data_IF_162702130984
#
_entry.id   IF_162702130984
#
_cell.length_a   1.000
_cell.length_b   1.000
_cell.length_c   1.000
_cell.angle_alpha   90.00
_cell.angle_beta   90.00
_cell.angle_gamma   90.00
#
_symmetry.space_group_name_H-M   'P 1'
#
loop_
_entity.id
_entity.type
_entity.pdbx_description
1 polymer ?
#
# COMPACT_ATOMS: atom_id res chain seq x y z
N UNK A 1 -34.99 40.44 -5.40
CA UNK A 1 -33.98 39.16 -6.30
C UNK A 1 -35.01 38.47 -6.70
N UNK A 2 -35.18 38.10 -8.06
CA UNK A 2 -36.26 37.56 -9.16
C UNK A 2 -36.63 36.06 -8.64
N UNK A 3 -37.90 36.03 -7.95
CA UNK A 3 -38.14 34.36 -7.44
C UNK A 3 -37.41 32.97 -7.65
N UNK A 4 -37.89 33.41 -9.47
CA UNK A 4 -37.17 32.43 -10.45
C UNK A 4 -35.67 32.08 -10.16
N UNK A 5 -34.59 33.22 -9.86
CA UNK A 5 -33.52 32.95 -9.77
C UNK A 5 -33.29 32.45 -8.36
N UNK A 6 -34.06 32.71 -6.96
CA UNK A 6 -33.89 32.21 -5.89
C UNK A 6 -33.97 30.63 -6.03
N UNK A 7 -34.87 30.35 -6.25
CA UNK A 7 -35.47 28.64 -6.67
C UNK A 7 -34.39 27.78 -6.97
N UNK A 8 -33.91 28.50 -8.78
CA UNK A 8 -32.71 27.94 -9.13
C UNK A 8 -31.33 27.82 -7.93
N UNK A 9 -30.52 28.45 -7.70
CA UNK A 9 -29.57 29.08 -6.66
C UNK A 9 -29.86 27.91 -5.53
N UNK A 10 -31.37 27.78 -5.06
CA UNK A 10 -31.53 26.70 -3.86
C UNK A 10 -31.24 25.64 -4.15
N UNK A 11 -32.15 25.01 -5.37
CA UNK A 11 -32.03 23.89 -6.22
C UNK A 11 -30.35 22.91 -6.86
N UNK A 12 -29.52 24.18 -7.07
CA UNK A 12 -27.91 23.89 -7.20
C UNK A 12 -27.20 23.27 -6.00
N UNK A 13 -27.41 24.24 -4.85
CA UNK A 13 -26.97 23.87 -3.59
C UNK A 13 -27.68 22.42 -2.86
N UNK A 14 -28.76 22.55 -3.25
CA UNK A 14 -29.36 21.29 -2.92
C UNK A 14 -28.81 19.69 -3.51
N UNK A 15 -28.75 20.09 -4.73
CA UNK A 15 -27.75 19.14 -5.73
C UNK A 15 -26.86 18.85 -5.06
N UNK A 16 -25.82 19.84 -4.91
CA UNK A 16 -24.41 19.55 -3.81
C UNK A 16 -24.71 18.89 -2.75
N UNK A 17 -25.01 19.60 -1.74
CA UNK A 17 -25.20 18.66 -0.59
C UNK A 17 -25.68 17.07 -0.96
N UNK A 18 -26.32 16.98 -1.80
CA UNK A 18 -27.05 15.68 -2.23
C UNK A 18 -25.34 14.84 -2.76
N UNK A 19 -24.86 15.27 -3.35
CA UNK A 19 -23.33 15.09 -4.22
C UNK A 19 -22.23 14.52 -3.35
N UNK A 20 -22.19 15.66 -2.29
CA UNK A 20 -21.24 15.65 -0.70
C UNK A 20 -21.28 14.63 -0.17
N UNK A 21 -22.82 14.06 0.35
CA UNK A 21 -23.19 13.60 0.90
C UNK A 21 -22.91 11.93 0.21
N UNK A 22 -23.39 11.45 -1.00
CA UNK A 22 -22.81 10.52 -1.91
C UNK A 22 -21.42 10.00 -1.76
N UNK A 23 -20.85 11.15 -1.60
CA UNK A 23 -19.08 11.18 -1.85
C UNK A 23 -18.84 10.70 -0.50
N UNK A 24 -19.02 11.29 0.80
CA UNK A 24 -18.86 10.93 1.70
C UNK A 24 -19.08 9.18 2.29
N UNK A 25 -20.62 9.07 1.85
CA UNK A 25 -20.79 7.48 2.42
C UNK A 25 -20.22 6.34 1.00
N UNK A 26 -19.23 6.27 0.13
CA UNK A 26 -19.01 5.78 -0.70
C UNK A 26 -17.12 5.72 -0.89
N UNK A 27 -16.57 6.94 -0.36
CA UNK A 27 -15.28 7.05 -0.62
C UNK A 27 -14.36 6.25 0.96
N UNK A 28 -14.17 5.21 0.28
CA UNK A 28 -13.37 4.74 2.04
C UNK A 28 -11.67 5.55 1.65
N UNK A 29 -11.21 5.85 2.64
CA UNK A 29 -9.49 6.50 2.06
C UNK A 29 -8.76 5.16 2.35
N UNK A 30 -7.66 4.81 1.17
CA UNK A 30 -7.09 4.22 1.07
C UNK A 30 -5.66 4.27 2.31
N UNK A 31 -5.04 3.22 2.47
CA UNK A 31 -3.80 3.66 3.46
C UNK A 31 -2.78 4.59 2.87
N UNK A 32 -2.70 3.91 1.60
CA UNK A 32 -1.88 5.16 0.86
C UNK A 32 -1.88 6.89 0.90
N UNK A 33 -3.42 7.05 1.25
CA UNK A 33 -3.71 8.72 0.96
C UNK A 33 -3.59 8.95 2.21
N UNK A 34 -3.43 8.86 3.31
CA UNK A 34 -2.94 9.27 4.95
C UNK A 34 -1.81 9.48 4.82
N UNK A 35 -1.63 10.12 6.02
CA UNK A 35 -0.02 11.37 6.64
C UNK A 35 0.84 10.34 6.90
N UNK A 36 2.00 10.24 6.88
CA UNK A 36 3.46 8.88 6.96
C UNK A 36 2.82 8.48 8.37
N UNK A 37 2.52 9.13 9.22
CA UNK A 37 2.45 8.91 10.33
C UNK A 37 1.18 7.98 10.94
N UNK A 38 0.09 8.78 10.42
CA UNK A 38 -1.20 7.59 10.40
C UNK A 38 -0.52 6.31 9.73
N UNK A 39 -0.36 6.13 8.53
CA UNK A 39 0.02 5.59 7.78
C UNK A 39 0.78 4.36 8.03
N UNK A 40 1.82 4.51 9.07
CA UNK A 40 3.12 3.66 9.55
C UNK A 40 2.26 3.14 10.81
N UNK A 41 1.35 3.59 11.95
CA UNK A 41 0.69 3.02 12.85
C UNK A 41 -0.31 2.17 11.95
N UNK A 42 -0.70 2.38 10.75
CA UNK A 42 -1.58 1.30 10.84
C UNK A 42 -1.34 0.58 10.12
N UNK A 43 0.10 -0.05 9.17
CA UNK A 43 0.56 -0.53 8.69
C UNK A 43 1.15 -1.60 10.20
N UNK A 44 1.63 -1.20 10.89
CA UNK A 44 2.70 -1.29 12.29
C UNK A 44 0.82 -2.37 12.66
N UNK A 45 0.09 -2.02 12.95
CA UNK A 45 -1.13 -2.69 13.61
C UNK A 45 -1.31 -3.90 12.52
N UNK A 46 -1.65 -3.73 11.46
CA UNK A 46 -1.90 -4.82 10.12
C UNK A 46 -0.65 -5.77 10.09
N UNK A 47 0.39 -5.34 10.66
CA UNK A 47 1.25 -6.61 10.69
C UNK A 47 1.27 -7.94 11.85
N UNK A 48 0.15 -7.59 12.41
CA UNK A 48 -0.65 -9.12 13.01
C UNK A 48 -1.04 -9.89 12.40
N UNK A 49 -1.82 -9.43 11.52
CA UNK A 49 -2.83 -9.83 10.35
C UNK A 49 -1.97 -10.67 9.28
N UNK A 50 -0.59 -10.71 9.14
CA UNK A 50 0.56 -10.69 7.86
C UNK A 50 0.69 -12.51 8.11
N UNK A 51 0.53 -13.73 7.78
CA UNK A 51 0.87 -15.02 7.71
C UNK A 51 1.31 -15.24 6.51
N UNK A 52 2.04 -16.48 6.54
CA UNK A 52 2.74 -17.36 5.44
C UNK A 52 1.45 -17.95 4.69
N UNK A 53 2.13 -17.83 3.27
CA UNK A 53 1.03 -18.06 1.99
C UNK A 53 0.07 -17.49 1.94
N UNK A 54 -0.24 -15.98 2.74
CA UNK A 54 -0.92 -15.13 1.99
C UNK A 54 -0.88 -14.52 0.53
N UNK A 55 -1.90 -14.70 -0.64
CA UNK A 55 -1.46 -13.74 -1.60
C UNK A 55 -0.52 -13.08 -1.91
N UNK A 56 -0.05 -11.97 -2.80
CA UNK A 56 0.23 -10.86 -2.64
C UNK A 56 -1.09 -9.97 -3.35
N UNK A 57 -2.38 -10.14 -3.84
CA UNK A 57 -3.52 -9.42 -3.25
C UNK A 57 -3.95 -9.12 -2.18
N UNK A 58 -3.84 -10.33 -1.30
CA UNK A 58 -4.58 -10.24 -0.10
C UNK A 58 -3.78 -9.67 0.84
N UNK A 59 -2.22 -9.41 0.20
CA UNK A 59 -1.63 -8.43 1.47
C UNK A 59 -1.46 -6.33 0.68
N UNK A 60 -2.13 -6.68 -0.63
CA UNK A 60 -2.42 -5.55 -1.03
C UNK A 60 -3.46 -5.04 -0.50
N UNK A 61 -4.52 -5.95 -0.09
CA UNK A 61 -6.04 -5.40 0.11
C UNK A 61 -6.01 -5.40 1.70
N UNK A 62 -5.15 -6.04 2.45
CA UNK A 62 -4.59 -5.75 3.76
C UNK A 62 -3.89 -4.42 4.37
N UNK A 63 -3.10 -3.85 3.46
CA UNK A 63 -1.69 -3.14 3.53
C UNK A 63 -2.09 -2.02 2.53
N UNK A 64 -2.52 -1.96 1.48
CA UNK A 64 -2.66 -0.91 0.28
C UNK A 64 -1.60 -1.27 -0.14
N UNK A 65 -1.19 -0.11 -1.13
CA UNK A 65 0.07 -0.09 -1.91
C UNK A 65 1.37 0.09 -0.72
N UNK A 66 2.39 -0.75 -1.55
CA UNK A 66 3.94 -0.81 -0.60
C UNK A 66 4.47 0.11 -1.13
N UNK A 67 5.53 0.88 -0.24
CA UNK A 67 6.28 2.27 -0.56
C UNK A 67 7.17 1.79 -1.27
N UNK A 68 8.07 0.86 -1.29
CA UNK A 68 9.30 0.09 -2.10
C UNK A 68 8.78 -0.87 -2.78
N UNK A 69 8.77 -1.46 -4.53
CA UNK A 69 8.87 -3.01 -4.81
C UNK A 69 9.82 -3.32 -5.51
N UNK A 70 10.33 -4.38 -5.05
CA UNK A 70 11.72 -5.37 -5.87
C UNK A 70 11.64 -6.40 -6.17
N UNK A 71 11.94 -7.08 -7.75
CA UNK A 71 11.32 -8.52 -8.22
C UNK A 71 12.65 -8.85 -9.08
N UNK A 72 12.64 -10.10 -8.78
CA UNK A 72 13.76 -10.92 -9.84
C UNK A 72 13.17 -12.14 -10.39
N UNK A 73 13.98 -12.52 -11.39
CA UNK A 73 13.57 -14.31 -11.66
C UNK A 73 14.78 -15.04 -11.07
N UNK A 74 14.61 -15.74 -10.21
CA UNK A 74 15.57 -17.12 -9.48
C UNK A 74 15.53 -18.33 -10.47
N UNK A 75 16.12 -19.00 -9.73
CA UNK A 75 16.39 -20.07 -10.47
C UNK A 75 15.32 -21.08 -10.13
N UNK A 76 14.68 -20.42 -9.19
CA UNK A 76 13.57 -22.06 -8.46
C UNK A 76 11.89 -20.81 -8.47
N UNK A 77 12.28 -19.74 -9.07
CA UNK A 77 10.98 -18.73 -8.98
C UNK A 77 10.26 -17.66 -9.21
N UNK A 78 9.73 -17.17 -9.33
CA UNK A 78 9.61 -15.20 -9.34
C UNK A 78 9.03 -14.75 -7.82
N UNK A 79 11.02 -14.30 -7.70
CA UNK A 79 11.08 -13.25 -6.18
C UNK A 79 10.25 -12.12 -6.47
N UNK A 80 9.72 -11.99 -5.15
CA UNK A 80 9.05 -9.78 -5.14
C UNK A 80 9.61 -9.56 -3.43
N UNK A 81 10.25 -8.43 -3.36
CA UNK A 81 10.15 -7.60 -1.87
C UNK A 81 9.19 -6.73 -2.05
N UNK A 82 8.24 -6.56 -1.00
CA UNK A 82 7.72 -5.58 -0.88
C UNK A 82 8.14 -4.98 0.33
N UNK A 83 8.10 -3.28 0.95
CA UNK A 83 8.84 -2.77 2.26
C UNK A 83 7.40 -1.74 2.14
N UNK A 84 6.53 -2.42 3.25
CA UNK A 84 5.68 -1.22 3.93
C UNK A 84 6.48 -0.24 5.35
N UNK A 85 6.09 1.06 5.13
CA UNK A 85 6.59 1.76 6.45
C UNK A 85 6.00 1.26 7.70
N UNK A 86 6.39 0.88 8.58
CA UNK A 86 6.42 0.14 10.08
C UNK A 86 6.69 1.15 11.21
N UNK A 87 7.83 1.50 11.17
CA UNK A 87 8.43 2.52 11.53
C UNK A 87 9.18 3.93 11.66
N UNK A 88 9.20 4.72 12.58
CA UNK A 88 10.00 6.13 12.38
C UNK A 88 11.78 5.82 12.87
N UNK A 89 12.63 6.56 11.97
CA UNK A 89 13.84 6.63 12.23
C UNK A 89 13.79 8.31 12.01
N UNK A 90 13.51 8.84 11.13
CA UNK A 90 12.94 10.40 10.85
C UNK A 90 12.02 11.44 10.49
N UNK A 91 11.98 12.81 10.55
CA UNK A 91 10.65 13.50 10.34
C UNK A 91 11.44 14.63 8.96
N UNK A 92 11.73 13.64 7.88
CA UNK A 92 12.22 15.01 6.82
C UNK A 92 11.20 14.68 5.82
N UNK A 93 9.92 13.89 6.23
CA UNK A 93 8.99 13.66 5.18
C UNK A 93 9.13 12.77 3.83
N UNK A 94 10.64 12.54 3.78
CA UNK A 94 10.51 10.81 3.04
C UNK A 94 10.71 9.96 3.51
N UNK A 95 10.07 9.06 3.00
CA UNK A 95 10.10 7.46 3.78
C UNK A 95 11.35 6.43 2.93
N UNK A 96 12.38 6.06 3.69
CA UNK A 96 13.02 5.11 3.15
C UNK A 96 13.18 3.53 3.90
N UNK A 97 13.83 2.90 3.25
CA UNK A 97 13.99 1.37 3.47
C UNK A 97 14.03 0.99 4.75
N UNK A 98 15.37 1.76 5.38
CA UNK A 98 15.15 1.41 6.84
C UNK A 98 14.24 1.52 7.75
N UNK A 99 13.47 2.35 7.22
CA UNK A 99 11.94 2.72 7.99
C UNK A 99 10.82 1.75 7.64
N UNK A 100 10.77 1.05 7.18
CA UNK A 100 9.88 -0.31 6.12
C UNK A 100 10.22 -1.71 7.00
N UNK A 101 9.30 -2.45 7.52
CA UNK A 101 9.29 -4.14 7.47
C UNK A 101 9.25 -4.49 6.29
N UNK A 102 10.22 -5.12 5.11
CA UNK A 102 9.88 -6.23 4.18
C UNK A 102 9.47 -7.29 4.44
N UNK A 103 8.64 -7.86 2.87
CA UNK A 103 7.46 -8.87 2.90
C UNK A 103 8.21 -9.32 1.44
N UNK A 104 8.88 -10.41 1.89
CA UNK A 104 8.93 -11.50 0.71
C UNK A 104 8.27 -12.42 -0.26
N UNK A 105 8.05 -12.92 -1.24
CA UNK A 105 7.21 -13.64 -1.80
C UNK A 105 7.68 -14.31 -2.70
N UNK A 106 7.49 -15.16 -2.67
CA UNK A 106 7.66 -16.20 -3.80
C UNK A 106 6.62 -16.82 -4.63
N UNK A 107 6.48 -16.71 -6.47
CA UNK A 107 5.43 -16.96 -7.14
C UNK A 107 4.12 -16.45 -6.27
N UNK A 108 4.18 -15.08 -6.65
CA UNK A 108 2.97 -14.81 -5.36
C UNK A 108 2.84 -14.87 -4.41
N UNK A 109 3.04 -15.92 -2.99
CA UNK A 109 3.14 -16.21 -2.16
C UNK A 109 3.84 -15.93 -1.15
N UNK A 110 3.55 -15.33 0.59
CA UNK A 110 4.25 -14.74 1.17
C UNK A 110 5.17 -15.47 1.89
N UNK A 111 6.34 -15.77 1.67
CA UNK A 111 7.46 -16.50 1.93
C UNK A 111 8.12 -16.16 3.81
N UNK A 112 8.45 -14.69 3.69
CA UNK A 112 8.81 -14.14 5.12
C UNK A 112 8.34 -12.97 4.88
N UNK A 113 9.09 -12.55 6.38
CA UNK A 113 8.95 -10.79 6.32
C UNK A 113 9.81 -10.47 7.83
N UNK A 114 10.07 -9.40 8.00
CA UNK A 114 11.26 -8.65 9.01
C UNK A 114 12.31 -8.92 8.99
N UNK A 115 13.23 -8.56 9.67
CA UNK A 115 14.63 -7.84 9.65
C UNK A 115 15.55 -8.49 8.73
N UNK A 116 14.95 -9.91 8.60
CA UNK A 116 16.51 -10.69 7.81
C UNK A 116 16.10 -10.87 6.39
N UNK A 117 14.92 -10.55 5.82
CA UNK A 117 13.84 -10.45 5.06
C UNK A 117 14.66 -10.21 3.26
N UNK A 118 15.02 -9.07 3.51
CA UNK A 118 15.80 -8.02 2.80
C UNK A 118 16.97 -9.30 2.25
N UNK A 119 17.98 -9.57 2.97
CA UNK A 119 18.39 -10.26 2.74
C UNK A 119 18.81 -11.12 2.41
N UNK A 120 17.95 -12.02 2.86
CA UNK A 120 16.88 -13.05 1.85
C UNK A 120 16.53 -13.03 0.80
N UNK A 121 16.01 -12.26 0.33
CA UNK A 121 15.58 -11.36 -0.99
C UNK A 121 16.91 -11.66 -1.65
N UNK A 122 18.48 -10.72 -1.39
CA UNK A 122 19.40 -10.64 -2.11
C UNK A 122 20.08 -12.07 -2.48
N UNK A 123 20.05 -12.76 -1.41
CA UNK A 123 20.80 -13.97 -1.29
C UNK A 123 20.35 -14.87 -2.21
N UNK A 124 18.95 -14.53 -2.91
CA UNK A 124 18.27 -15.82 -4.30
C UNK A 124 19.26 -15.37 -5.94
N UNK A 125 19.56 -16.60 -5.78
CA UNK A 125 20.45 -16.51 -7.35
C UNK A 125 19.17 -15.98 -8.35
N UNK A 126 20.32 -15.55 -9.40
CA UNK A 126 19.01 -15.15 -10.39
C UNK A 126 19.37 -16.18 -11.70
N UNK A 127 18.41 -16.44 -12.32
CA UNK A 127 18.23 -17.02 -13.54
C UNK A 127 19.54 -16.24 -14.61
N UNK A 128 20.77 -16.76 -15.19
CA UNK A 128 21.20 -16.36 -16.25
C UNK A 128 20.67 -16.12 -17.64
N UNK A 129 19.78 -15.71 -17.80
CA UNK A 129 19.26 -15.88 -19.23
C UNK A 129 20.49 -15.16 -20.24
N UNK A 130 21.10 -16.45 -20.72
CA UNK A 130 21.86 -16.45 -22.35
C UNK A 130 21.13 -15.80 -23.53
N UNK A 131 21.39 -14.29 -23.58
CA UNK A 131 20.65 -13.98 -25.02
C UNK A 131 21.01 -15.23 -25.82
N UNK A 132 19.79 -15.76 -26.35
CA UNK A 132 19.48 -16.70 -27.69
C UNK A 132 20.05 -15.83 -28.87
#
# INVERSE_FOLDING_TARGET
>A
MNNKVTYIIGGIFTAYLLFVAVVIFVYEPQPEDRAWDDRQAFNLQKMSEVSFGQSLDEIRTLLGSADFVEAKTGIDGQYQVMYYRTHHIKSDGETTKEECTPLLFRDNLLIAWGQDTEDQYFAVPITHQDPQ
#
